data_IF_781544034116
#
_entry.id   IF_781544034116
#
_cell.length_a   1.000
_cell.length_b   1.000
_cell.length_c   1.000
_cell.angle_alpha   90.00
_cell.angle_beta   90.00
_cell.angle_gamma   90.00
#
_symmetry.space_group_name_H-M   'P 1'
#
loop_
_entity.id
_entity.type
_entity.pdbx_description
1 polymer ?
#
# COMPACT_ATOMS: atom_id res chain seq x y z
N UNK A 1 16.96 23.21 11.88
CA UNK A 1 15.38 23.23 11.55
C UNK A 1 15.40 22.82 9.91
N UNK A 2 15.47 22.10 9.27
CA UNK A 2 14.93 21.60 7.67
C UNK A 2 13.43 21.50 8.28
N UNK A 3 12.94 22.40 7.07
CA UNK A 3 11.20 21.92 6.60
C UNK A 3 11.70 20.38 5.92
N UNK A 4 10.91 19.76 6.35
CA UNK A 4 10.55 18.10 5.36
C UNK A 4 9.39 18.67 4.50
N UNK A 5 10.09 19.51 3.76
CA UNK A 5 8.35 19.48 2.71
C UNK A 5 8.54 18.10 1.92
N UNK A 6 7.65 17.82 1.82
CA UNK A 6 7.35 15.84 1.07
C UNK A 6 7.65 16.67 -0.73
N UNK A 7 8.41 15.96 -1.08
CA UNK A 7 9.22 16.07 -2.45
C UNK A 7 7.97 14.98 -2.96
N UNK A 8 8.33 15.15 -4.40
CA UNK A 8 7.60 14.83 -5.32
C UNK A 8 8.44 13.31 -5.50
N UNK A 9 8.63 12.70 -5.48
CA UNK A 9 8.54 11.11 -6.10
C UNK A 9 8.98 10.85 -7.89
N UNK A 10 7.67 10.92 -8.23
CA UNK A 10 7.70 10.76 -9.77
C UNK A 10 7.80 9.09 -10.18
N UNK A 11 7.40 8.74 -9.13
CA UNK A 11 7.55 6.84 -10.11
C UNK A 11 6.30 6.58 -10.45
N UNK A 12 5.31 7.13 -11.16
CA UNK A 12 4.47 7.08 -11.88
C UNK A 12 4.89 6.95 -13.26
N UNK A 13 5.70 8.46 -13.34
CA UNK A 13 5.85 9.16 -14.72
C UNK A 13 7.60 8.03 -15.21
N UNK A 14 8.35 7.77 -14.29
CA UNK A 14 9.16 6.33 -14.99
C UNK A 14 8.74 5.43 -15.30
N UNK A 15 7.68 4.98 -13.96
CA UNK A 15 7.34 3.38 -14.19
C UNK A 15 6.80 3.66 -15.86
N UNK A 16 5.47 5.06 -16.40
CA UNK A 16 5.19 4.59 -17.53
C UNK A 16 6.06 4.91 -18.86
N UNK A 17 7.40 5.32 -18.20
CA UNK A 17 8.52 5.16 -19.51
C UNK A 17 9.04 3.41 -19.85
N UNK A 18 9.36 2.90 -18.82
CA UNK A 18 9.95 1.73 -18.26
C UNK A 18 8.63 0.41 -19.12
N UNK A 19 7.77 0.80 -18.71
CA UNK A 19 6.40 0.04 -19.39
C UNK A 19 6.25 0.27 -20.52
N UNK A 20 6.25 1.45 -21.12
CA UNK A 20 5.88 1.53 -22.80
C UNK A 20 7.45 0.80 -23.84
N UNK A 21 8.30 0.87 -22.79
CA UNK A 21 9.56 -0.42 -23.28
C UNK A 21 9.12 -1.73 -23.49
N UNK A 22 9.15 -2.05 -22.39
CA UNK A 22 8.32 -3.17 -21.70
C UNK A 22 6.79 -4.16 -22.51
N UNK A 23 6.34 -3.14 -22.96
CA UNK A 23 4.87 -3.29 -23.91
C UNK A 23 5.71 -3.63 -25.34
N UNK A 24 6.98 -2.78 -25.56
CA UNK A 24 6.58 -3.01 -27.14
C UNK A 24 7.26 -4.13 -27.37
N UNK A 25 8.22 -4.41 -26.41
CA UNK A 25 9.07 -5.70 -26.50
C UNK A 25 8.33 -7.26 -26.66
N UNK A 26 7.48 -7.03 -25.50
CA UNK A 26 6.48 -8.01 -25.51
C UNK A 26 5.14 -8.24 -26.43
N UNK A 27 5.24 -7.12 -27.27
CA UNK A 27 4.23 -7.42 -27.93
C UNK A 27 4.11 -8.57 -29.29
N UNK A 28 5.17 -9.27 -29.82
CA UNK A 28 5.25 -10.16 -30.74
C UNK A 28 5.48 -11.63 -29.56
N UNK A 29 6.28 -11.89 -28.20
CA UNK A 29 6.27 -13.15 -27.77
C UNK A 29 5.47 -13.23 -26.61
N UNK A 30 4.41 -12.13 -25.77
CA UNK A 30 3.50 -11.73 -25.04
C UNK A 30 2.33 -11.17 -25.68
N UNK A 31 1.47 -11.26 -26.52
CA UNK A 31 0.20 -9.87 -27.07
C UNK A 31 -0.31 -10.03 -25.79
N UNK A 32 -0.54 -10.74 -25.10
CA UNK A 32 -2.26 -10.55 -24.19
C UNK A 32 -1.41 -9.80 -23.12
N UNK A 33 -0.50 -10.04 -22.53
CA UNK A 33 0.18 -9.04 -21.52
C UNK A 33 0.81 -7.99 -22.04
N UNK A 34 1.43 -8.05 -23.36
CA UNK A 34 1.77 -6.57 -24.08
C UNK A 34 0.38 -5.68 -23.70
N UNK A 35 -1.03 -6.49 -24.11
CA UNK A 35 -2.19 -5.56 -24.20
C UNK A 35 -2.49 -5.10 -22.25
N UNK A 36 -2.09 -5.64 -21.87
CA UNK A 36 -2.64 -5.26 -20.20
C UNK A 36 -1.35 -4.73 -19.96
N UNK A 37 0.08 -4.52 -20.39
CA UNK A 37 0.34 -3.18 -20.18
C UNK A 37 0.19 -1.95 -20.82
N UNK A 38 -0.43 -1.74 -22.23
CA UNK A 38 -0.96 -0.44 -22.76
C UNK A 38 -2.33 -0.10 -21.80
N UNK A 39 -2.89 -1.10 -21.27
CA UNK A 39 -4.06 -0.52 -20.69
C UNK A 39 -3.56 -0.08 -18.88
N UNK A 40 -2.61 -0.54 -18.31
CA UNK A 40 -1.89 -0.48 -17.37
C UNK A 40 -1.40 1.11 -17.59
N UNK A 41 -0.52 1.33 -18.33
CA UNK A 41 0.25 2.79 -18.92
C UNK A 41 -0.83 3.86 -19.18
N UNK A 42 -2.24 3.59 -19.42
CA UNK A 42 -3.45 4.42 -19.53
C UNK A 42 -4.16 4.78 -18.24
N UNK A 43 -4.30 3.52 -17.09
CA UNK A 43 -4.77 4.07 -16.18
C UNK A 43 -3.53 4.98 -15.05
N UNK A 44 -2.32 4.40 -15.33
CA UNK A 44 -0.82 5.21 -14.27
C UNK A 44 -1.22 6.57 -15.37
N UNK A 45 -1.72 7.01 -16.28
CA UNK A 45 -1.42 8.77 -17.15
C UNK A 45 -2.86 9.16 -16.76
N UNK A 46 -4.08 8.30 -16.31
CA UNK A 46 -5.21 9.33 -15.65
C UNK A 46 -5.49 8.69 -14.19
N UNK A 47 -4.70 8.50 -13.26
CA UNK A 47 -5.09 8.10 -11.90
C UNK A 47 -4.72 9.46 -11.49
N UNK A 48 -5.54 9.72 -9.89
CA UNK A 48 -4.71 10.01 -8.79
C UNK A 48 -3.68 10.16 -7.95
N UNK A 49 -2.50 10.54 -7.87
CA UNK A 49 -1.35 10.20 -7.28
C UNK A 49 -1.27 11.12 -6.23
N UNK A 50 -1.09 9.40 -5.29
CA UNK A 50 -0.84 10.40 -3.58
C UNK A 50 0.21 9.85 -3.26
N UNK A 51 1.06 10.65 -2.17
CA UNK A 51 2.53 10.51 -2.27
C UNK A 51 2.20 10.02 -0.84
N UNK A 52 3.17 8.58 -0.33
CA UNK A 52 3.03 8.48 1.38
C UNK A 52 3.94 8.12 1.85
N UNK A 53 4.17 8.02 3.05
CA UNK A 53 5.06 7.97 3.60
C UNK A 53 6.20 6.60 3.43
N UNK A 54 7.42 6.59 4.32
CA UNK A 54 8.34 5.25 3.85
C UNK A 54 7.15 3.48 3.86
N UNK A 55 7.44 2.94 3.58
CA UNK A 55 6.86 1.85 4.08
C UNK A 55 5.09 1.88 3.72
N UNK A 56 4.50 3.07 3.65
CA UNK A 56 2.83 3.64 4.10
C UNK A 56 2.81 3.17 5.67
N UNK A 57 3.84 3.51 6.76
CA UNK A 57 3.71 3.38 8.15
C UNK A 57 2.79 4.37 8.71
N UNK A 58 1.73 4.16 8.77
CA UNK A 58 0.97 5.09 9.12
C UNK A 58 0.32 4.26 10.48
N UNK A 59 0.10 2.85 10.60
CA UNK A 59 -0.66 2.60 11.25
C UNK A 59 0.21 1.12 11.82
N UNK A 60 0.21 0.79 13.10
CA UNK A 60 0.74 -0.15 13.31
C UNK A 60 0.18 -1.58 12.72
N UNK A 61 0.67 -2.31 12.37
CA UNK A 61 -0.21 -3.63 11.71
C UNK A 61 -1.05 -4.41 12.60
N UNK A 62 -0.33 -4.48 14.13
CA UNK A 62 -0.75 -4.84 15.27
C UNK A 62 -2.09 -4.08 16.25
N UNK A 63 -1.86 -3.47 15.66
CA UNK A 63 -3.20 -2.49 15.88
C UNK A 63 -4.41 -2.23 14.17
N UNK A 64 -4.30 -2.80 13.42
CA UNK A 64 -5.30 -3.07 12.17
C UNK A 64 -6.35 -3.84 13.31
N UNK A 65 -7.38 -2.95 12.73
CA UNK A 65 -8.83 -3.08 13.75
C UNK A 65 -9.86 -3.39 12.62
N UNK A 66 -11.24 -4.10 12.56
CA UNK A 66 -12.23 -3.63 11.75
C UNK A 66 -12.61 -2.60 11.23
N UNK A 67 -12.61 -1.26 12.20
CA UNK A 67 -13.05 -0.11 11.86
C UNK A 67 -12.03 0.39 10.81
N UNK A 68 -10.44 0.04 10.68
CA UNK A 68 -9.89 0.68 9.49
C UNK A 68 -10.22 -0.29 8.06
N UNK A 69 -10.96 -1.60 8.27
CA UNK A 69 -10.94 -2.07 6.92
C UNK A 69 -12.05 -1.74 6.41
N UNK A 70 -13.43 -1.14 7.35
CA UNK A 70 -14.78 -0.66 7.07
C UNK A 70 -14.53 0.86 6.32
N UNK A 71 -12.96 1.62 6.74
CA UNK A 71 -12.59 2.78 5.98
C UNK A 71 -11.78 2.58 5.03
N UNK A 72 -11.78 1.50 4.28
CA UNK A 72 -11.07 1.03 3.16
C UNK A 72 -12.22 1.59 1.82
N UNK A 73 -12.42 2.66 1.48
CA UNK A 73 -12.57 2.99 0.09
C UNK A 73 -12.08 3.99 -0.28
N UNK A 74 -11.41 3.69 -1.47
CA UNK A 74 -10.82 4.73 -2.77
C UNK A 74 -11.61 6.26 -2.48
N UNK A 75 -10.68 7.16 -2.42
CA UNK A 75 -10.96 8.27 -2.34
C UNK A 75 -11.43 9.08 -3.92
N UNK A 76 -11.00 8.28 -5.27
CA UNK A 76 -11.55 8.46 -6.29
C UNK A 76 -11.22 6.79 -7.10
N UNK A 77 -11.72 6.70 -8.36
CA UNK A 77 -12.13 5.96 -8.51
C UNK A 77 -10.84 4.67 -9.15
N UNK A 78 -9.81 5.78 -9.73
CA UNK A 78 -8.30 5.02 -9.79
C UNK A 78 -7.47 5.76 -9.28
N UNK A 79 -6.74 5.20 -8.01
CA UNK A 79 -5.59 5.82 -7.58
C UNK A 79 -4.44 5.06 -7.67
N UNK A 80 -3.33 5.81 -7.60
CA UNK A 80 -1.57 5.55 -7.69
C UNK A 80 -0.87 6.08 -6.30
N UNK A 81 -0.79 4.96 -5.85
CA UNK A 81 0.05 5.37 -4.38
C UNK A 81 1.65 5.13 -4.02
N UNK A 82 2.27 6.15 -4.28
CA UNK A 82 3.45 5.84 -4.55
C UNK A 82 4.49 5.80 -2.90
N UNK A 83 5.23 5.48 -2.76
CA UNK A 83 5.94 5.09 -1.53
C UNK A 83 7.31 4.56 -1.76
N UNK A 84 8.60 5.13 -0.97
CA UNK A 84 9.80 4.99 -0.62
C UNK A 84 9.33 3.23 0.13
N UNK A 85 10.38 2.33 -0.43
CA UNK A 85 9.77 0.91 0.39
C UNK A 85 11.08 0.80 0.87
N UNK A 86 12.62 1.69 1.84
CA UNK A 86 13.34 1.48 2.66
C UNK A 86 13.41 0.60 3.78
N UNK A 87 13.92 -0.85 3.63
CA UNK A 87 13.83 -1.55 5.77
C UNK A 87 15.31 -2.05 5.36
N UNK A 88 15.38 -1.98 6.57
CA UNK A 88 16.70 -2.40 7.13
C UNK A 88 17.47 -4.03 6.86
N UNK A 89 16.57 -4.53 6.88
CA UNK A 89 16.65 -5.85 6.59
C UNK A 89 15.38 -6.52 5.50
N UNK A 90 15.58 -6.87 4.35
CA UNK A 90 15.10 -7.59 3.23
C UNK A 90 14.78 -8.75 3.47
N UNK A 91 13.78 -9.28 3.01
CA UNK A 91 13.31 -10.82 3.41
C UNK A 91 14.25 -11.11 1.53
N UNK A 92 14.90 -12.32 1.31
CA UNK A 92 15.34 -13.08 0.53
C UNK A 92 14.46 -13.90 -0.19
N UNK A 93 13.81 -14.89 1.28
CA UNK A 93 12.92 -15.88 0.52
C UNK A 93 11.79 -15.51 1.55
N UNK A 94 10.45 -16.34 1.09
CA UNK A 94 9.26 -16.28 2.21
C UNK A 94 8.58 -18.00 1.69
N UNK A 95 9.28 -19.12 2.45
CA UNK A 95 9.59 -20.25 2.16
C UNK A 95 9.60 -20.79 1.42
N UNK A 96 9.35 -21.24 0.09
CA UNK A 96 9.72 -21.25 -1.29
C UNK A 96 9.92 -19.92 -2.26
N UNK A 97 9.15 -19.55 -1.94
CA UNK A 97 9.25 -17.89 -2.58
C UNK A 97 10.23 -17.05 -2.53
N UNK A 98 11.30 -16.69 -3.83
CA UNK A 98 12.38 -15.84 -4.04
C UNK A 98 10.90 -14.14 -3.75
N UNK A 99 12.36 -13.38 -2.90
CA UNK A 99 11.65 -11.85 -2.77
C UNK A 99 11.96 -10.97 -3.63
N UNK A 100 11.88 -10.15 -4.15
CA UNK A 100 12.89 -9.01 -4.66
C UNK A 100 13.27 -7.60 -4.06
N UNK A 101 14.22 -7.37 -3.45
CA UNK A 101 14.12 -6.36 -2.49
C UNK A 101 13.88 -4.88 -3.47
N UNK A 102 12.39 -4.45 -3.11
CA UNK A 102 11.58 -3.63 -4.14
C UNK A 102 11.78 -2.06 -3.26
N UNK A 103 12.85 -1.19 -3.26
CA UNK A 103 13.24 0.20 -2.09
C UNK A 103 11.47 1.43 -2.95
N UNK A 104 11.27 1.08 -3.66
CA UNK A 104 10.42 2.09 -4.47
C UNK A 104 9.08 1.53 -5.07
N UNK A 105 8.24 1.64 -4.22
CA UNK A 105 6.58 0.89 -5.07
C UNK A 105 5.82 2.07 -5.32
N UNK A 106 4.68 1.45 -6.21
CA UNK A 106 3.54 2.24 -6.35
C UNK A 106 2.51 1.27 -6.48
N UNK A 107 1.85 1.17 -5.20
CA UNK A 107 -0.13 0.21 -5.12
C UNK A 107 -0.70 1.18 -6.34
N UNK A 108 -0.96 0.37 -7.55
CA UNK A 108 -2.13 1.00 -8.82
C UNK A 108 -3.34 0.43 -7.85
N UNK A 109 -4.18 1.12 -7.12
CA UNK A 109 -5.46 0.87 -6.86
C UNK A 109 -6.63 1.32 -8.06
N UNK A 110 -7.71 0.54 -8.70
CA UNK A 110 -8.98 0.84 -8.91
C UNK A 110 -10.52 0.01 -8.21
N UNK A 111 -11.36 0.71 -8.37
CA UNK A 111 -13.00 0.27 -8.56
C UNK A 111 -12.77 -0.57 -9.72
N UNK A 112 -13.58 -1.58 -9.88
CA UNK A 112 -14.04 -2.87 -10.88
C UNK A 112 -14.89 -1.32 -11.66
N UNK A 113 -14.84 -1.35 -13.16
CA UNK A 113 -15.73 -0.36 -13.85
C UNK A 113 -15.18 -0.87 -15.06
N UNK A 114 -16.56 -0.91 -16.22
CA UNK A 114 -15.76 -0.99 -17.50
C UNK A 114 -14.98 -0.05 -18.24
N UNK A 115 -14.33 0.92 -17.88
CA UNK A 115 -13.61 1.92 -17.64
C UNK A 115 -12.14 1.58 -17.12
N UNK A 116 -12.44 0.46 -16.29
CA UNK A 116 -10.94 -0.10 -15.83
C UNK A 116 -10.76 -1.90 -15.84
N UNK A 117 -11.09 -2.26 -16.94
CA UNK A 117 -10.35 -3.56 -17.14
C UNK A 117 -9.10 -3.83 -17.43
N UNK A 118 -8.35 -4.28 -16.69
CA UNK A 118 -7.10 -4.67 -17.23
C UNK A 118 -6.75 -6.01 -18.19
N UNK A 119 -7.57 -6.69 -17.65
CA UNK A 119 -7.45 -8.27 -18.47
C UNK A 119 -8.82 -8.44 -18.32
N UNK A 120 -9.43 -8.78 -19.92
CA UNK A 120 -10.43 -9.03 -20.02
C UNK A 120 -11.52 -10.26 -19.07
N UNK A 121 -12.31 -10.17 -18.24
CA UNK A 121 -13.13 -10.96 -17.56
C UNK A 121 -13.12 -10.45 -16.00
N UNK A 122 -11.59 -9.92 -15.65
CA UNK A 122 -11.70 -9.12 -14.44
C UNK A 122 -12.53 -8.58 -13.83
N UNK A 123 -13.44 -8.00 -14.73
CA UNK A 123 -14.26 -7.57 -13.40
C UNK A 123 -15.80 -8.53 -13.21
N UNK A 124 -15.37 -9.69 -13.41
CA UNK A 124 -16.21 -10.84 -13.12
C UNK A 124 -16.70 -11.20 -11.75
N UNK A 125 -15.18 -10.57 -11.03
CA UNK A 125 -15.18 -11.12 -9.25
C UNK A 125 -16.45 -10.04 -8.96
N UNK A 126 -17.02 -8.99 -9.10
CA UNK A 126 -18.31 -8.32 -8.74
C UNK A 126 -19.53 -9.62 -8.91
N UNK A 127 -19.87 -10.65 -9.57
CA UNK A 127 -20.58 -11.45 -9.20
C UNK A 127 -20.56 -12.26 -7.93
N UNK A 128 -19.65 -12.27 -7.82
CA UNK A 128 -19.18 -13.17 -5.88
C UNK A 128 -19.20 -11.84 -5.19
N UNK A 129 -18.54 -10.05 -5.63
CA UNK A 129 -18.96 -9.60 -4.84
C UNK A 129 -19.66 -8.24 -5.25
N UNK A 130 -20.72 -8.16 -5.38
CA UNK A 130 -21.89 -7.37 -6.03
C UNK A 130 -21.50 -5.86 -5.34
N UNK A 131 -21.07 -6.00 -3.99
CA UNK A 131 -21.07 -4.31 -2.90
C UNK A 131 -19.42 -4.00 -3.65
N UNK A 132 -19.16 -4.42 -4.24
CA UNK A 132 -17.47 -4.35 -5.05
C UNK A 132 -16.30 -4.27 -4.33
N UNK A 133 -15.44 -3.55 -4.23
CA UNK A 133 -14.16 -3.39 -4.03
C UNK A 133 -12.71 -2.61 -4.97
N UNK A 134 -11.92 -3.49 -3.82
CA UNK A 134 -10.67 -2.23 -4.57
C UNK A 134 -9.92 -3.44 -5.11
N UNK A 135 -9.73 -3.20 -6.76
CA UNK A 135 -8.38 -4.20 -7.17
C UNK A 135 -6.93 -3.33 -6.74
N UNK A 136 -6.08 -4.16 -6.41
CA UNK A 136 -4.25 -3.50 -5.92
C UNK A 136 -3.41 -4.19 -6.50
N UNK A 137 -2.83 -3.30 -7.29
CA UNK A 137 -1.90 -4.16 -8.23
C UNK A 137 -0.76 -3.59 -7.75
N UNK A 138 0.91 -4.29 -7.74
CA UNK A 138 2.02 -3.57 -7.37
C UNK A 138 2.65 -3.52 -8.81
N UNK A 139 3.14 -2.14 -7.78
CA UNK A 139 4.15 -1.50 -9.33
C UNK A 139 5.71 -1.37 -8.64
N UNK A 140 6.64 -2.08 -9.14
CA UNK A 140 7.78 -1.53 -8.42
C UNK A 140 9.01 -1.32 -9.12
N UNK A 141 9.98 -0.78 -8.53
CA UNK A 141 11.54 -0.99 -9.18
C UNK A 141 12.27 -2.07 -8.62
N UNK A 142 12.55 -2.67 -10.24
CA UNK A 142 13.05 -4.38 -10.14
C UNK A 142 14.70 -3.66 -10.13
N UNK A 143 15.40 -3.73 -8.89
CA UNK A 143 17.00 -3.42 -8.96
C UNK A 143 17.64 -4.20 -10.14
N UNK A 144 17.51 -5.54 -10.13
CA UNK A 144 18.32 -6.63 -10.88
C UNK A 144 18.33 -6.32 -12.81
N UNK A 145 16.65 -5.43 -12.93
CA UNK A 145 16.72 -4.81 -14.31
C UNK A 145 17.22 -3.16 -14.10
N UNK A 146 17.45 -2.71 -13.42
CA UNK A 146 17.49 -0.92 -12.90
C UNK A 146 15.71 -0.58 -13.80
N UNK A 147 15.12 -0.92 -13.81
CA UNK A 147 13.75 -0.62 -14.31
C UNK A 147 12.41 -0.88 -13.67
N UNK A 148 11.26 0.03 -14.01
CA UNK A 148 10.16 -0.51 -13.18
C UNK A 148 9.29 -1.75 -13.77
N UNK A 149 8.98 -2.49 -13.34
CA UNK A 149 7.73 -3.49 -13.56
C UNK A 149 6.75 -3.74 -12.73
N UNK A 150 6.11 -4.72 -13.01
CA UNK A 150 4.84 -4.88 -12.38
C UNK A 150 5.01 -6.71 -11.75
N UNK A 151 4.28 -6.73 -10.87
CA UNK A 151 3.95 -7.76 -10.13
C UNK A 151 3.14 -8.97 -11.27
N UNK A 152 3.31 -10.43 -11.22
CA UNK A 152 2.15 -11.11 -11.85
C UNK A 152 1.02 -11.13 -12.00
N UNK A 153 0.20 -10.60 -10.80
CA UNK A 153 -0.41 -10.43 -10.61
C UNK A 153 -0.91 -9.28 -9.25
N UNK A 154 -2.39 -9.07 -9.01
CA UNK A 154 -2.74 -8.42 -7.95
C UNK A 154 -3.93 -9.32 -7.05
N UNK A 155 -4.15 -8.34 -5.68
CA UNK A 155 -5.14 -8.59 -5.26
C UNK A 155 -6.35 -7.77 -5.10
N UNK A 156 -8.17 -8.50 -4.87
CA UNK A 156 -9.09 -7.69 -5.08
C UNK A 156 -9.47 -7.57 -3.42
N UNK A 157 -9.54 -6.70 -2.82
CA UNK A 157 -10.15 -6.70 -1.77
C UNK A 157 -11.81 -5.63 -1.90
N UNK A 158 -12.50 -6.75 -0.89
CA UNK A 158 -14.04 -6.73 -1.23
C UNK A 158 -14.04 -5.76 0.30
N UNK A 159 -15.31 -4.34 -0.63
CA UNK A 159 -15.78 -3.63 0.44
C UNK A 159 -16.31 -4.11 1.62
N UNK A 160 -17.58 -5.03 1.53
CA UNK A 160 -17.68 -5.64 2.58
C UNK A 160 -16.48 -7.02 2.70
N UNK A 161 -16.06 -6.91 4.07
CA UNK A 161 -15.09 -7.82 4.99
C UNK A 161 -14.96 -7.71 5.81
N UNK A 162 -14.52 -8.83 6.51
CA UNK A 162 -14.20 -9.03 8.03
C UNK A 162 -12.91 -9.51 8.32
N UNK A 163 -12.47 -8.80 9.63
CA UNK A 163 -11.62 -9.24 10.20
C UNK A 163 -11.64 -10.74 11.04
N UNK A 164 -11.04 -11.14 10.54
CA UNK A 164 -11.24 -12.57 11.45
C UNK A 164 -10.10 -13.19 11.80
N UNK A 165 -9.84 -14.35 12.95
CA UNK A 165 -8.67 -15.00 13.18
C UNK A 165 -8.23 -16.14 12.22
N UNK A 166 -7.01 -15.95 11.98
CA UNK A 166 -6.51 -16.98 10.83
C UNK A 166 -6.81 -18.59 11.58
N UNK A 167 -7.06 -19.55 10.69
CA UNK A 167 -7.65 -20.65 11.11
C UNK A 167 -6.79 -21.12 9.41
N UNK A 168 -5.80 -21.66 9.48
CA UNK A 168 -4.95 -22.49 8.11
C UNK A 168 -6.25 -23.63 7.31
N UNK A 169 -6.70 -24.17 8.24
CA UNK A 169 -6.98 -25.38 8.07
C UNK A 169 -8.77 -24.73 7.13
N UNK A 170 -9.01 -23.80 7.65
CA UNK A 170 -10.25 -23.22 7.08
C UNK A 170 -10.15 -22.17 5.66
N UNK A 171 -8.51 -22.11 5.53
CA UNK A 171 -8.44 -21.24 4.57
C UNK A 171 -8.11 -21.91 3.08
N UNK A 172 -8.59 -21.27 2.12
CA UNK A 172 -8.04 -21.66 0.82
C UNK A 172 -6.49 -21.76 0.40
N UNK A 173 -6.51 -22.54 -0.04
CA UNK A 173 -5.13 -23.82 -0.24
C UNK A 173 -4.19 -22.38 -0.49
N UNK A 174 -3.92 -21.60 -1.80
CA UNK A 174 -3.44 -20.55 -2.06
C UNK A 174 -3.24 -19.44 -0.36
N UNK A 175 -3.42 -19.18 -0.23
CA UNK A 175 -3.68 -18.57 1.43
C UNK A 175 -2.98 -19.14 2.30
N UNK A 176 -3.33 -20.89 2.70
CA UNK A 176 -2.62 -21.43 3.68
C UNK A 176 -1.28 -21.33 3.44
N UNK A 177 -0.69 -21.96 2.40
CA UNK A 177 0.65 -21.59 1.65
C UNK A 177 1.22 -20.29 2.32
N UNK A 178 0.53 -19.20 1.46
CA UNK A 178 0.82 -18.09 1.64
C UNK A 178 1.17 -17.34 3.30
N UNK A 179 -0.07 -17.94 3.57
CA UNK A 179 0.06 -17.68 5.55
C UNK A 179 1.11 -18.16 6.08
N UNK A 180 1.49 -19.14 5.90
CA UNK A 180 2.28 -20.65 6.59
C UNK A 180 3.93 -19.63 6.09
N UNK A 181 4.27 -19.57 4.90
CA UNK A 181 5.41 -18.87 4.74
C UNK A 181 5.35 -17.63 5.56
N UNK A 182 4.54 -16.47 5.26
CA UNK A 182 4.63 -15.22 6.33
C UNK A 182 4.99 -15.74 7.48
N UNK A 183 4.33 -16.86 8.55
CA UNK A 183 4.24 -17.36 9.70
C UNK A 183 5.66 -17.67 10.15
N UNK A 184 6.17 -18.33 9.28
CA UNK A 184 7.61 -18.97 9.79
C UNK A 184 8.58 -18.07 9.31
N UNK A 185 8.43 -16.78 8.14
CA UNK A 185 9.55 -15.45 7.92
C UNK A 185 9.21 -14.93 9.47
N UNK A 186 8.34 -14.90 10.13
CA UNK A 186 8.17 -14.35 11.54
C UNK A 186 7.51 -12.80 10.86
N UNK A 187 7.23 -12.82 10.00
CA UNK A 187 6.23 -11.71 9.46
C UNK A 187 5.31 -11.71 9.81
N UNK A 188 4.13 -12.95 9.96
CA UNK A 188 2.93 -12.59 10.45
C UNK A 188 3.00 -13.49 11.50
N UNK A 189 2.28 -12.81 12.91
CA UNK A 189 1.89 -14.00 13.72
C UNK A 189 0.87 -15.16 13.61
N UNK A 190 1.25 -16.26 13.99
CA UNK A 190 0.02 -17.23 14.26
C UNK A 190 -1.44 -16.73 14.37
N UNK A 191 -1.64 -16.18 15.48
CA UNK A 191 -2.54 -15.55 15.90
C UNK A 191 -3.23 -14.07 15.39
N UNK A 192 -2.53 -13.34 14.24
CA UNK A 192 -2.80 -12.26 13.64
C UNK A 192 -4.26 -12.33 13.07
N UNK A 193 -5.01 -11.64 13.63
CA UNK A 193 -6.05 -11.40 12.41
C UNK A 193 -5.71 -10.88 10.95
N UNK A 194 -6.55 -11.79 9.82
CA UNK A 194 -6.80 -11.77 8.30
C UNK A 194 -8.07 -11.13 7.93
N UNK A 195 -8.06 -10.64 6.65
CA UNK A 195 -9.19 -9.94 5.66
C UNK A 195 -9.20 -10.98 4.77
N UNK A 196 -10.29 -10.84 3.58
CA UNK A 196 -10.29 -11.52 3.02
C UNK A 196 -9.67 -11.01 1.59
N UNK A 197 -8.99 -10.94 0.71
CA UNK A 197 -8.04 -10.39 -0.45
C UNK A 197 -7.70 -11.49 -1.33
N UNK A 198 -8.64 -11.15 -2.76
CA UNK A 198 -8.76 -12.47 -3.70
C UNK A 198 -7.57 -12.08 -4.48
N UNK A 199 -6.84 -13.10 -5.33
CA UNK A 199 -5.69 -12.83 -5.73
C UNK A 199 -6.30 -13.11 -7.23
N UNK A 200 -5.51 -12.15 -8.37
CA UNK A 200 -6.06 -12.73 -9.74
C UNK A 200 -4.36 -12.45 -10.52
N UNK A 201 -4.42 -12.63 -11.65
CA UNK A 201 -3.21 -12.35 -12.61
C UNK A 201 -3.47 -11.72 -13.57
N UNK A 202 -2.73 -11.47 -14.04
CA UNK A 202 -2.94 -10.02 -15.03
C UNK A 202 -2.04 -10.36 -16.45
N UNK A 203 -0.83 -11.39 -16.56
CA UNK A 203 0.10 -11.33 -17.43
C UNK A 203 0.06 -12.90 -17.61
N UNK A 204 -0.74 -12.87 -18.07
CA UNK A 204 -1.55 -14.78 -19.08
C UNK A 204 0.12 -15.04 -19.36
N UNK A 205 0.76 -14.89 -20.21
CA UNK A 205 1.67 -15.65 -20.39
C UNK A 205 2.83 -15.43 -19.32
N UNK A 206 3.20 -15.10 -18.61
CA UNK A 206 3.92 -14.88 -17.71
C UNK A 206 3.16 -15.89 -16.56
N UNK A 207 1.83 -16.06 -16.00
CA UNK A 207 1.18 -16.65 -15.52
C UNK A 207 1.36 -18.32 -15.99
N UNK A 208 1.09 -18.33 -16.94
CA UNK A 208 1.39 -20.15 -17.43
C UNK A 208 3.14 -20.57 -17.60
N UNK A 209 3.90 -19.37 -17.76
CA UNK A 209 5.51 -19.71 -17.23
C UNK A 209 5.27 -20.27 -15.78
N UNK A 210 4.65 -19.17 -15.16
CA UNK A 210 5.18 -19.69 -13.37
C UNK A 210 4.29 -20.45 -13.19
N UNK A 211 3.28 -20.87 -13.81
CA UNK A 211 2.65 -22.66 -13.51
C UNK A 211 3.07 -23.50 -13.75
N UNK A 212 4.30 -23.67 -14.83
CA UNK A 212 4.74 -24.42 -15.61
C UNK A 212 6.27 -24.55 -14.59
N UNK A 213 6.54 -23.66 -13.87
CA UNK A 213 7.97 -23.67 -12.96
C UNK A 213 7.75 -24.43 -11.78
N UNK A 214 6.22 -24.16 -11.16
CA UNK A 214 5.28 -24.75 -10.19
C UNK A 214 5.01 -26.58 -10.74
N UNK A 215 5.63 -26.43 -11.70
CA UNK A 215 5.12 -28.36 -12.48
C UNK A 215 3.73 -28.57 -12.41
N UNK A 216 2.62 -27.11 -12.65
CA UNK A 216 1.28 -27.19 -13.00
C UNK A 216 0.35 -26.51 -11.53
N UNK A 217 1.14 -26.54 -10.56
CA UNK A 217 0.43 -26.65 -9.34
C UNK A 217 -0.05 -24.91 -8.93
N UNK A 218 -1.53 -24.60 -9.69
CA UNK A 218 -1.97 -23.66 -9.19
C UNK A 218 -2.03 -22.95 -8.19
N UNK A 219 -2.49 -23.36 -6.73
CA UNK A 219 -2.44 -22.88 -5.68
C UNK A 219 -0.86 -22.24 -5.24
N UNK A 220 0.43 -22.70 -5.67
CA UNK A 220 1.29 -22.07 -5.66
C UNK A 220 1.57 -20.56 -6.06
N UNK A 221 1.39 -20.74 -7.91
CA UNK A 221 1.44 -19.37 -8.78
C UNK A 221 0.24 -18.26 -8.08
N UNK A 222 -0.71 -18.66 -7.35
CA UNK A 222 -1.93 -17.69 -6.22
C UNK A 222 -1.20 -17.36 -5.17
N UNK A 223 -0.90 -18.43 -4.46
CA UNK A 223 0.42 -18.50 -3.04
C UNK A 223 1.54 -17.08 -3.23
N UNK A 224 2.35 -16.68 -4.76
CA UNK A 224 3.16 -16.17 -4.71
C UNK A 224 2.71 -14.37 -5.04
N UNK A 225 1.22 -14.64 -5.62
CA UNK A 225 0.58 -13.57 -6.30
C UNK A 225 0.31 -13.06 -4.95
N UNK A 226 -0.42 -13.51 -3.90
CA UNK A 226 -1.09 -13.33 -2.76
C UNK A 226 0.77 -12.45 -1.69
N UNK A 227 1.31 -13.63 -1.82
CA UNK A 227 2.84 -12.61 -1.29
C UNK A 227 3.33 -11.62 -1.55
N UNK A 228 3.36 -11.41 -3.07
CA UNK A 228 3.73 -10.19 -3.71
C UNK A 228 3.13 -9.16 -3.62
N UNK A 229 1.84 -9.36 -3.66
CA UNK A 229 0.63 -8.13 -3.38
C UNK A 229 0.43 -7.76 -1.62
N UNK A 230 1.13 -8.14 -0.62
CA UNK A 230 0.79 -8.48 0.63
C UNK A 230 0.84 -6.88 1.11
N UNK A 231 2.21 -6.43 0.88
CA UNK A 231 2.80 -5.02 0.97
C UNK A 231 1.53 -3.82 1.26
N UNK A 232 1.20 -4.00 -0.48
CA UNK A 232 0.20 -3.09 -1.20
C UNK A 232 -0.76 -2.74 -0.87
N UNK A 233 -1.32 -4.25 -0.27
CA UNK A 233 -2.65 -4.42 0.03
C UNK A 233 -3.19 -3.94 1.47
N UNK A 234 -1.96 -4.17 2.13
CA UNK A 234 -1.84 -3.63 4.11
C UNK A 234 -1.84 -1.74 3.62
N UNK A 235 -1.17 -1.23 2.47
CA UNK A 235 -0.62 0.11 2.31
C UNK A 235 -1.69 0.68 1.78
N UNK A 236 -2.50 0.03 1.12
CA UNK A 236 -4.39 0.88 0.81
C UNK A 236 -4.96 0.77 1.90
N UNK A 237 -5.53 -0.61 2.80
CA UNK A 237 -5.97 -0.26 3.50
C UNK A 237 -5.62 0.74 4.79
N UNK A 238 -4.75 0.74 5.25
CA UNK A 238 -4.04 2.15 5.58
C UNK A 238 -4.04 3.14 5.31
N UNK A 239 -3.74 3.50 4.07
CA UNK A 239 -3.77 4.87 3.18
C UNK A 239 -5.22 5.69 3.55
N UNK A 240 -5.88 4.55 2.97
CA UNK A 240 -7.68 4.71 2.68
C UNK A 240 -8.25 4.86 4.23
N UNK A 241 -8.17 4.37 5.15
CA UNK A 241 -8.19 4.44 6.57
C UNK A 241 -8.46 5.62 7.11
N UNK A 242 -6.93 6.14 6.71
CA UNK A 242 -6.53 7.28 6.91
C UNK A 242 -7.07 8.81 6.55
N UNK A 243 -7.41 8.49 4.58
CA UNK A 243 -7.93 9.54 3.79
C UNK A 243 -9.74 9.75 4.41
N UNK A 244 -9.97 8.68 4.84
CA UNK A 244 -11.81 9.32 5.20
C UNK A 244 -12.14 9.25 6.26
N UNK A 245 -10.66 9.80 7.29
CA UNK A 245 -11.22 10.43 8.61
C UNK A 245 -11.57 11.80 8.70
N UNK A 246 -12.43 12.29 8.78
CA UNK A 246 -13.43 13.56 9.17
C UNK A 246 -12.61 14.47 9.56
N UNK A 247 -11.38 14.36 9.67
CA UNK A 247 -10.23 15.51 9.99
C UNK A 247 -8.74 15.51 8.97
N UNK A 248 -8.97 14.67 8.35
CA UNK A 248 -8.22 14.65 6.82
C UNK A 248 -8.30 15.31 5.69
N UNK A 249 -7.77 15.85 4.81
CA UNK A 249 -7.59 16.61 3.88
C UNK A 249 -6.62 15.92 3.14
N UNK A 250 -6.49 17.06 2.02
CA UNK A 250 -5.49 16.61 0.97
C UNK A 250 -4.67 17.92 0.46
N UNK A 251 -3.47 18.37 0.68
CA UNK A 251 -3.09 18.92 -0.57
C UNK A 251 -2.46 18.54 -1.51
N UNK A 252 -2.12 19.62 -2.34
CA UNK A 252 -1.34 19.84 -3.76
C UNK A 252 0.09 20.06 -3.97
N UNK A 253 0.43 19.32 -4.25
CA UNK A 253 1.52 19.21 -4.98
C UNK A 253 1.75 19.23 -6.32
N UNK A 254 2.00 20.73 -6.93
CA UNK A 254 1.71 20.75 -8.66
C UNK A 254 3.33 19.99 -9.18
N UNK A 255 3.59 19.58 -10.05
CA UNK A 255 4.79 19.56 -11.11
C UNK A 255 5.34 21.03 -11.95
N UNK A 256 6.23 21.13 -11.55
CA UNK A 256 7.06 22.15 -12.25
C UNK A 256 6.49 22.31 -13.99
N UNK A 257 5.79 22.98 -14.27
CA UNK A 257 5.97 23.58 -15.43
C UNK A 257 7.12 23.47 -16.34
N UNK A 258 7.98 24.26 -16.30
CA UNK A 258 9.42 24.37 -16.77
C UNK A 258 9.94 22.74 -17.00
N UNK A 259 9.66 21.83 -16.18
CA UNK A 259 10.54 20.77 -16.26
C UNK A 259 9.91 20.42 -17.00
N UNK A 260 8.42 19.82 -17.25
CA UNK A 260 7.10 19.20 -17.70
C UNK A 260 7.53 19.52 -19.49
N UNK A 261 7.57 20.88 -19.84
CA UNK A 261 7.99 21.62 -21.25
C UNK A 261 9.52 20.51 -21.44
N UNK A 262 10.54 20.84 -20.95
CA UNK A 262 11.72 20.14 -20.99
C UNK A 262 11.70 18.17 -21.52
N UNK A 263 10.87 17.95 -20.24
CA UNK A 263 10.44 16.41 -20.56
C UNK A 263 9.62 15.87 -21.88
N UNK A 264 8.64 16.87 -22.11
CA UNK A 264 7.71 16.95 -23.65
C UNK A 264 8.91 16.59 -24.69
N UNK A 265 9.48 18.14 -24.41
CA UNK A 265 10.73 18.25 -25.71
C UNK A 265 11.38 16.71 -25.85
N UNK A 266 11.77 15.80 -24.80
CA UNK A 266 12.65 15.02 -24.90
C UNK A 266 11.78 13.92 -25.20
N UNK A 267 10.26 13.69 -25.41
CA UNK A 267 9.15 12.81 -25.50
C UNK A 267 9.11 11.78 -24.13
N UNK A 268 9.46 12.29 -23.12
CA UNK A 268 9.56 11.61 -21.50
C UNK A 268 7.92 11.89 -21.33
N UNK A 269 7.45 11.09 -20.35
CA UNK A 269 6.15 11.34 -19.30
C UNK A 269 6.28 12.21 -18.81
N UNK A 270 5.72 13.72 -18.78
CA UNK A 270 5.51 14.98 -18.10
C UNK A 270 5.17 13.95 -16.42
N UNK A 271 5.66 14.78 -15.09
CA UNK A 271 5.37 14.29 -13.86
C UNK A 271 4.46 15.28 -13.44
N UNK A 272 3.54 14.53 -12.64
CA UNK A 272 1.97 14.51 -12.21
C UNK A 272 1.91 15.54 -10.88
N UNK A 273 1.02 16.39 -10.64
CA UNK A 273 0.60 16.98 -9.78
C UNK A 273 0.40 15.53 -8.52
N UNK A 274 0.68 15.91 -7.22
CA UNK A 274 0.80 14.98 -6.21
C UNK A 274 -0.32 15.49 -5.21
N UNK A 275 -1.18 14.34 -4.73
CA UNK A 275 -1.28 14.66 -3.32
C UNK A 275 -0.88 13.82 -2.23
N UNK A 276 -0.85 15.04 -0.53
CA UNK A 276 -0.42 14.53 0.22
C UNK A 276 -0.98 14.87 1.37
N UNK A 277 -1.41 14.00 2.64
CA UNK A 277 -2.62 14.14 3.54
C UNK A 277 -2.05 14.63 4.45
N UNK A 278 -3.05 16.04 4.93
CA UNK A 278 -2.86 17.05 6.38
C UNK A 278 -4.16 17.07 6.51
N UNK A 279 -4.28 16.94 7.76
CA UNK A 279 -5.02 17.33 8.72
C UNK A 279 -5.58 18.42 9.22
N UNK A 280 -6.73 18.56 8.66
CA UNK A 280 -7.43 19.38 9.11
C UNK A 280 -7.15 20.34 10.75
N UNK A 281 -6.97 21.82 10.34
CA UNK A 281 -6.75 22.45 11.36
C UNK A 281 -8.07 22.55 12.68
N UNK A 282 -9.18 22.18 12.37
CA UNK A 282 -10.48 21.93 13.57
C UNK A 282 -9.52 21.23 14.50
N UNK A 283 -9.66 22.07 15.57
CA UNK A 283 -9.46 22.06 17.28
C UNK A 283 -8.26 22.13 17.94
N UNK A 284 -8.03 23.57 17.95
CA UNK A 284 -7.09 24.22 19.56
C UNK A 284 -7.81 24.16 20.51
N UNK A 285 -8.99 24.16 20.33
CA UNK A 285 -9.61 24.52 21.66
C UNK A 285 -10.37 23.53 22.57
N UNK A 286 -9.82 22.70 22.64
CA UNK A 286 -10.26 21.44 23.41
C UNK A 286 -9.24 21.01 24.72
N UNK A 287 -8.21 21.67 25.20
CA UNK A 287 -7.21 21.50 26.00
C UNK A 287 -7.87 22.09 27.38
N UNK A 288 -9.14 21.28 27.59
CA UNK A 288 -9.42 21.52 29.05
C UNK A 288 -8.88 21.13 29.90
N UNK A 289 -8.41 21.93 31.25
CA UNK A 289 -7.28 21.66 32.31
C UNK A 289 -8.83 20.46 33.02
N UNK A 290 -8.35 19.56 33.39
CA UNK A 290 -8.74 18.38 34.64
C UNK A 290 -8.77 16.90 34.36
N UNK A 291 -8.37 16.51 35.50
CA UNK A 291 -8.18 15.18 36.12
C UNK A 291 -7.35 14.65 36.61
N UNK A 292 -6.57 15.18 37.66
CA UNK A 292 -5.78 14.21 38.22
C UNK A 292 -6.46 13.21 38.99
N UNK A 293 -6.35 12.04 38.75
CA UNK A 293 -7.01 11.09 39.77
C UNK A 293 -6.51 9.94 38.86
N UNK A 294 -5.39 8.73 39.12
CA UNK A 294 -5.51 7.44 38.93
C UNK A 294 -3.87 7.32 39.48
N UNK A 295 -4.41 6.14 40.62
CA UNK A 295 -3.05 5.37 40.89
C UNK A 295 -1.87 4.61 40.52
N UNK A 296 -2.42 4.70 38.72
CA UNK A 296 -1.35 3.59 37.86
C UNK A 296 0.07 4.47 37.67
N UNK A 297 1.02 3.04 38.16
CA UNK A 297 2.39 3.93 37.34
C UNK A 297 2.26 4.16 36.03
N UNK A 298 3.03 5.63 35.63
CA UNK A 298 2.36 6.32 34.77
C UNK A 298 3.45 5.54 33.70
N UNK A 299 2.77 5.27 32.38
CA UNK A 299 3.33 5.00 31.36
C UNK A 299 4.47 5.28 30.63
N UNK A 300 5.34 4.45 30.13
CA UNK A 300 6.68 4.57 29.68
C UNK A 300 6.65 5.12 28.33
N UNK A 301 7.66 5.83 28.49
CA UNK A 301 7.91 6.70 27.15
C UNK A 301 7.97 6.07 25.96
N UNK A 302 7.40 6.29 24.95
CA UNK A 302 6.87 5.38 23.79
C UNK A 302 6.34 5.57 22.63
N UNK A 303 6.91 5.89 21.64
CA UNK A 303 6.20 7.03 20.19
C UNK A 303 5.05 6.09 20.23
N UNK A 304 3.75 6.53 20.08
CA UNK A 304 2.46 6.07 20.02
C UNK A 304 2.21 5.99 18.40
N UNK A 305 2.11 5.49 17.22
CA UNK A 305 1.67 5.80 15.90
C UNK A 305 0.17 6.40 15.86
N UNK A 306 -0.39 6.43 15.00
CA UNK A 306 -1.62 6.97 15.04
C UNK A 306 -2.65 6.16 14.71
N UNK A 307 -3.75 6.52 15.33
CA UNK A 307 -4.68 5.39 15.46
C UNK A 307 -6.10 6.21 15.15
N UNK A 308 -7.08 5.42 14.74
CA UNK A 308 -8.58 5.69 14.69
C UNK A 308 -9.17 6.30 15.90
N UNK A 309 -9.94 7.25 15.93
CA UNK A 309 -10.53 7.27 17.32
C UNK A 309 -12.05 8.05 17.11
N UNK A 310 -12.84 6.65 17.81
CA UNK A 310 -14.11 6.75 17.45
C UNK A 310 -14.67 8.07 17.95
N UNK A 311 -15.25 8.98 17.93
CA UNK A 311 -16.13 10.17 18.51
C UNK A 311 -17.54 10.10 18.32
N UNK A 312 -18.55 10.26 19.47
CA UNK A 312 -20.08 10.05 19.10
C UNK A 312 -20.73 9.97 17.90
N UNK A 313 -19.88 11.04 16.81
CA UNK A 313 -20.70 11.10 15.40
C UNK A 313 -19.98 11.33 14.57
N UNK A 314 -18.67 10.87 14.73
CA UNK A 314 -17.25 10.96 13.85
C UNK A 314 -16.18 10.19 13.97
N UNK A 315 -15.58 9.60 12.63
CA UNK A 315 -14.12 8.70 13.08
C UNK A 315 -13.13 10.18 13.24
N UNK A 316 -12.00 9.60 13.59
CA UNK A 316 -10.95 11.37 13.24
C UNK A 316 -9.63 10.60 13.43
N UNK A 317 -8.76 10.37 12.61
CA UNK A 317 -7.37 10.08 12.45
C UNK A 317 -6.41 11.12 13.48
N UNK A 318 -5.92 10.50 14.91
CA UNK A 318 -4.98 11.01 15.80
C UNK A 318 -3.58 10.82 15.46
N UNK A 319 -3.05 11.84 15.02
CA UNK A 319 -1.61 11.90 15.07
C UNK A 319 -0.40 10.69 15.92
N UNK A 320 0.29 10.43 15.29
CA UNK A 320 1.11 9.76 16.05
C UNK A 320 2.02 10.97 16.53
N UNK A 321 2.24 10.58 17.98
CA UNK A 321 2.64 11.07 19.32
C UNK A 321 3.55 10.67 20.30
N UNK A 322 4.71 11.16 20.78
CA UNK A 322 5.18 10.98 21.92
C UNK A 322 4.31 11.00 23.04
N UNK A 323 4.48 9.88 24.03
CA UNK A 323 3.55 9.76 25.14
C UNK A 323 4.40 9.73 26.17
N UNK A 324 4.29 10.22 27.03
CA UNK A 324 4.79 10.32 28.64
C UNK A 324 6.33 10.68 28.06
N UNK A 325 6.48 11.63 27.51
CA UNK A 325 7.88 12.26 27.05
C UNK A 325 8.82 12.99 28.58
N UNK A 326 8.97 12.98 29.95
CA UNK A 326 8.98 13.54 30.76
C UNK A 326 9.80 12.39 31.45
N UNK A 327 9.22 11.26 31.16
CA UNK A 327 9.25 10.01 32.42
C UNK A 327 10.63 9.46 32.21
N UNK A 328 11.38 9.17 33.29
CA UNK A 328 12.97 8.56 33.74
C UNK A 328 12.86 7.31 33.76
N UNK A 329 11.76 6.43 33.29
CA UNK A 329 11.50 5.08 33.73
C UNK A 329 11.56 4.01 32.13
N UNK A 330 12.59 3.38 31.91
CA UNK A 330 13.09 2.65 30.88
C UNK A 330 13.02 3.03 29.89
N UNK A 331 14.53 3.59 29.62
CA UNK A 331 15.42 3.87 28.36
C UNK A 331 16.03 3.02 27.58
N UNK A 332 15.16 2.31 26.71
CA UNK A 332 15.88 1.83 25.63
C UNK A 332 16.81 2.88 24.93
N UNK A 333 17.60 3.37 24.82
CA UNK A 333 18.51 3.84 23.49
C UNK A 333 18.11 3.32 22.74
N UNK A 334 17.44 4.02 21.60
CA UNK A 334 17.90 3.90 20.18
C UNK A 334 17.87 5.65 19.81
N UNK A 335 19.32 5.42 19.09
CA UNK A 335 19.39 6.94 19.45
C UNK A 335 18.68 8.23 18.30
N UNK A 336 17.55 9.09 19.04
CA UNK A 336 17.47 10.56 18.35
C UNK A 336 17.70 11.09 19.27
N UNK A 337 19.04 12.43 18.63
CA UNK A 337 19.21 13.33 19.29
C UNK A 337 17.61 14.30 19.76
N UNK A 338 17.83 14.59 21.06
CA UNK A 338 16.52 15.82 21.71
C UNK A 338 17.44 16.78 21.85
N UNK A 339 17.24 18.01 21.11
CA UNK A 339 17.79 19.47 21.59
C UNK A 339 17.61 19.79 22.73
N UNK A 340 18.24 20.52 23.77
CA UNK A 340 17.71 20.79 24.64
C UNK A 340 17.25 22.34 24.64
N UNK A 341 15.87 22.45 25.61
CA UNK A 341 15.41 23.60 25.63
C UNK A 341 15.65 24.72 26.27
N UNK A 342 16.11 25.98 26.28
CA UNK A 342 16.92 26.88 26.71
C UNK A 342 16.00 27.30 27.80
#
# INVERSE_FOLDING_TARGET
MKNDQVQALNYCAHAIEDLRELEAILRGAAPESARVFRRLIDMLQHSVKFILPNCCDLIDPNELRQAHLDLTRLPFPCVAFEAPWEKEDGIEQLGEFQQTPATKRIALCWEASPEYELLPGLNSILEAFPEGGVFVLPIYWGPEHRRWTVALGGSFVPYENTMQDVKLEESLPASRIAHAATIEAGLTKSKAKHFRAEPFYLLPEFYEKTLAAYGGNREKAYAQIILDSRDEVQAVVQACSVINCANVTTAEISASAALNKKRQEKGKQPFFSYKVLQLSDERREAAGKGGASGNHASPRMHLRRGHLRRLESKVVWVRPAMVNAGSNTGVVLKDYAVQPKG
#
